data_IF_617738250212
#
_entry.id   IF_617738250212
#
_cell.length_a   1.000
_cell.length_b   1.000
_cell.length_c   1.000
_cell.angle_alpha   90.00
_cell.angle_beta   90.00
_cell.angle_gamma   90.00
#
_symmetry.space_group_name_H-M   'P 1'
#
loop_
_entity.id
_entity.type
_entity.pdbx_description
1 polymer ?
#
# COMPACT_ATOMS: atom_id res chain seq x y z
N UNK A 1 -40.97 -64.25 2.42
CA UNK A 1 -39.61 -64.25 1.28
C UNK A 1 -39.30 -62.97 1.40
N UNK A 2 -38.37 -62.45 1.80
CA UNK A 2 -38.09 -60.91 1.47
C UNK A 2 -38.84 -59.59 1.56
N UNK A 3 -38.43 -58.55 2.52
CA UNK A 3 -38.72 -57.81 3.19
C UNK A 3 -39.54 -56.74 2.74
N UNK A 4 -39.99 -55.67 3.87
CA UNK A 4 -41.09 -54.45 4.28
C UNK A 4 -39.43 -53.49 3.55
N UNK A 5 -39.49 -52.06 3.02
CA UNK A 5 -38.26 -51.40 3.10
C UNK A 5 -39.23 -50.33 3.89
N UNK A 6 -38.74 -50.48 5.05
CA UNK A 6 -38.82 -49.53 5.98
C UNK A 6 -38.43 -48.40 5.22
N UNK A 7 -39.10 -47.33 5.00
CA UNK A 7 -38.43 -45.65 4.72
C UNK A 7 -38.18 -45.38 5.65
N UNK A 8 -36.34 -44.90 5.58
CA UNK A 8 -35.50 -44.21 6.24
C UNK A 8 -34.28 -43.60 5.97
N UNK A 9 -34.74 -42.85 4.41
CA UNK A 9 -33.50 -41.78 4.25
C UNK A 9 -33.42 -40.61 4.75
N UNK A 10 -33.76 -40.05 6.14
CA UNK A 10 -33.62 -38.87 6.88
C UNK A 10 -32.73 -38.99 7.87
N UNK A 11 -31.24 -39.10 6.84
CA UNK A 11 -30.11 -38.33 7.57
C UNK A 11 -29.60 -36.95 6.88
N UNK A 12 -30.27 -36.21 6.77
CA UNK A 12 -29.72 -35.31 8.52
C UNK A 12 -29.17 -35.27 8.62
N UNK A 13 -27.88 -34.12 7.83
CA UNK A 13 -26.94 -32.83 8.40
C UNK A 13 -26.00 -32.74 7.50
N UNK A 14 -26.33 -32.09 6.51
CA UNK A 14 -25.42 -31.29 5.72
C UNK A 14 -24.62 -30.15 6.75
N UNK A 15 -24.06 -31.01 7.15
CA UNK A 15 -22.91 -29.90 8.05
C UNK A 15 -22.01 -28.68 7.29
N UNK A 16 -23.04 -28.11 6.59
CA UNK A 16 -22.22 -26.99 5.82
C UNK A 16 -22.04 -25.76 7.22
N UNK A 17 -21.28 -26.20 7.54
CA UNK A 17 -20.50 -25.51 8.38
C UNK A 17 -20.28 -24.31 7.34
N UNK A 18 -21.05 -22.96 7.49
CA UNK A 18 -20.84 -22.13 6.19
C UNK A 18 -20.37 -21.39 7.44
N UNK A 19 -19.02 -21.41 8.09
CA UNK A 19 -17.86 -20.37 8.29
C UNK A 19 -18.56 -18.99 8.23
N UNK A 20 -18.98 -18.41 8.17
CA UNK A 20 -19.24 -17.03 7.77
C UNK A 20 -18.12 -16.21 8.92
N UNK A 21 -17.24 -16.10 8.38
CA UNK A 21 -15.98 -15.29 8.64
C UNK A 21 -16.47 -14.16 8.53
N UNK A 22 -17.69 -13.84 10.15
CA UNK A 22 -18.13 -12.57 10.60
C UNK A 22 -17.11 -11.17 10.41
N UNK A 23 -17.06 -10.58 8.93
CA UNK A 23 -16.17 -9.36 8.32
C UNK A 23 -16.77 -7.82 8.87
N UNK A 24 -16.44 -7.51 9.50
CA UNK A 24 -17.15 -6.04 10.13
C UNK A 24 -15.65 -5.24 9.34
N UNK A 25 -16.23 -4.57 8.66
CA UNK A 25 -15.66 -3.35 8.06
C UNK A 25 -16.55 -2.11 8.43
N UNK A 26 -15.17 -1.10 8.44
CA UNK A 26 -15.62 0.74 9.00
C UNK A 26 -16.17 1.60 7.93
N UNK A 27 -16.52 2.75 8.11
CA UNK A 27 -17.11 3.48 6.96
C UNK A 27 -16.15 3.92 6.56
N UNK A 28 -16.05 4.11 4.93
CA UNK A 28 -14.38 4.75 4.40
C UNK A 28 -14.35 6.15 4.52
N UNK A 29 -12.69 6.15 5.34
CA UNK A 29 -12.61 7.34 5.67
C UNK A 29 -11.80 8.56 4.35
N UNK A 30 -12.07 9.36 3.96
CA UNK A 30 -11.17 10.54 3.52
C UNK A 30 -9.91 11.45 4.32
N UNK A 31 -8.84 10.79 3.21
CA UNK A 31 -7.67 11.29 3.37
C UNK A 31 -7.20 13.03 3.23
N UNK A 32 -7.42 13.40 3.90
CA UNK A 32 -7.38 14.96 2.97
C UNK A 32 -7.86 15.38 2.32
N UNK A 33 -7.46 16.07 1.09
CA UNK A 33 -7.76 16.13 -0.40
C UNK A 33 -7.24 14.62 -1.40
N UNK A 34 -6.16 13.67 -0.57
CA UNK A 34 -6.48 12.28 -1.30
C UNK A 34 -7.43 11.65 -2.46
N UNK A 35 -7.04 11.33 -3.51
CA UNK A 35 -7.98 10.23 -4.06
C UNK A 35 -7.50 8.97 -3.82
N UNK A 36 -6.95 9.05 -2.83
CA UNK A 36 -8.04 7.24 -1.89
C UNK A 36 -8.16 7.39 -0.28
N UNK A 37 -9.27 7.16 0.12
CA UNK A 37 -9.84 6.86 0.92
C UNK A 37 -9.11 5.53 1.51
N UNK A 38 -9.44 5.11 3.15
CA UNK A 38 -9.38 4.12 3.30
C UNK A 38 -10.70 3.34 4.18
N UNK A 39 -10.30 2.17 4.72
CA UNK A 39 -11.12 1.48 5.72
C UNK A 39 -10.84 0.36 6.80
N UNK A 40 -10.81 0.73 7.66
CA UNK A 40 -10.36 -0.68 8.46
C UNK A 40 -11.54 -1.63 7.98
N UNK A 41 -10.78 -3.10 8.10
CA UNK A 41 -11.71 -4.41 7.91
C UNK A 41 -11.21 -5.03 8.57
N UNK A 42 -12.01 -5.84 9.33
CA UNK A 42 -11.44 -7.20 10.83
C UNK A 42 -12.19 -8.04 10.31
N UNK A 43 -11.50 -8.98 10.42
CA UNK A 43 -11.94 -10.52 9.57
C UNK A 43 -12.00 -11.60 11.06
N UNK A 44 -12.66 -12.24 11.45
CA UNK A 44 -12.87 -13.06 12.63
C UNK A 44 -12.17 -14.64 11.89
N UNK A 45 -10.76 -14.72 12.56
CA UNK A 45 -10.17 -16.16 11.51
C UNK A 45 -10.27 -17.12 12.45
N UNK A 46 -10.37 -17.11 13.84
CA UNK A 46 -10.85 -17.89 14.75
C UNK A 46 -11.89 -17.05 15.87
N UNK A 47 -12.21 -18.21 16.88
CA UNK A 47 -13.26 -17.81 17.48
C UNK A 47 -12.53 -16.82 18.87
N UNK A 48 -11.09 -16.41 18.94
CA UNK A 48 -10.93 -15.47 19.51
C UNK A 48 -9.93 -14.89 18.95
N UNK A 49 -9.59 -14.70 17.36
CA UNK A 49 -8.36 -14.45 16.83
C UNK A 49 -9.29 -13.29 15.30
N UNK A 50 -9.02 -11.81 16.04
CA UNK A 50 -9.16 -10.64 15.13
C UNK A 50 -8.21 -10.54 14.18
N UNK A 51 -8.26 -10.58 13.08
CA UNK A 51 -7.29 -9.89 12.42
C UNK A 51 -7.64 -8.53 11.84
N UNK A 52 -6.93 -7.54 12.00
CA UNK A 52 -6.90 -6.12 11.11
C UNK A 52 -6.42 -5.94 9.64
N UNK A 53 -6.80 -5.79 9.20
CA UNK A 53 -6.49 -4.89 7.85
C UNK A 53 -7.13 -3.43 7.23
N UNK A 54 -6.13 -2.81 6.47
CA UNK A 54 -6.84 -1.00 5.95
C UNK A 54 -6.51 -1.36 4.65
N UNK A 55 -8.06 -1.60 3.74
CA UNK A 55 -8.52 -1.37 2.62
C UNK A 55 -8.43 -0.17 1.85
N UNK A 56 -6.90 0.23 1.13
CA UNK A 56 -7.44 1.73 0.70
C UNK A 56 -7.90 1.36 -1.14
N UNK A 57 -9.04 2.64 -1.26
CA UNK A 57 -9.71 2.57 -2.26
C UNK A 57 -9.42 3.53 -3.02
N UNK A 58 -8.84 3.68 -4.51
CA UNK A 58 -8.70 4.61 -5.66
C UNK A 58 -10.25 5.61 -6.14
N UNK A 59 -10.53 6.50 -5.55
CA UNK A 59 -11.71 7.37 -5.94
C UNK A 59 -11.66 8.61 -6.71
N UNK A 60 -10.15 8.84 -7.04
CA UNK A 60 -9.87 9.21 -8.60
C UNK A 60 -10.17 8.81 -9.87
N UNK A 61 -9.86 9.41 -10.61
CA UNK A 61 -10.17 9.36 -11.91
C UNK A 61 -8.26 8.40 -12.83
N UNK A 62 -7.38 8.50 -12.28
CA UNK A 62 -6.08 8.12 -12.47
C UNK A 62 -5.38 7.54 -11.61
N UNK A 63 -4.92 6.22 -12.43
CA UNK A 63 -3.86 5.43 -11.59
C UNK A 63 -3.33 6.09 -10.79
N UNK A 64 -3.00 5.76 -9.20
CA UNK A 64 -1.96 6.32 -8.45
C UNK A 64 -1.10 5.25 -7.55
N UNK A 65 0.12 5.41 -7.15
CA UNK A 65 1.08 4.64 -6.54
C UNK A 65 1.47 5.72 -4.94
N UNK A 66 1.56 5.25 -3.66
CA UNK A 66 1.70 5.77 -2.77
C UNK A 66 2.17 4.91 -1.79
N UNK A 67 3.01 5.91 -1.09
CA UNK A 67 3.53 5.64 0.35
C UNK A 67 2.81 5.37 1.55
N UNK A 68 2.45 5.13 2.71
CA UNK A 68 1.86 5.31 3.68
C UNK A 68 2.48 4.47 5.11
N UNK A 69 1.90 5.30 6.18
CA UNK A 69 2.11 4.86 7.38
C UNK A 69 0.78 4.33 8.30
N UNK A 70 0.59 3.02 9.23
CA UNK A 70 -0.19 3.16 9.65
C UNK A 70 0.55 3.47 11.40
N UNK A 71 -0.58 4.45 11.77
CA UNK A 71 0.14 4.94 12.76
C UNK A 71 -1.09 4.66 13.95
N UNK A 72 -1.33 5.24 15.51
CA UNK A 72 -2.08 5.00 16.00
C UNK A 72 -2.99 6.19 16.01
N UNK A 73 -1.84 7.51 15.70
CA UNK A 73 -2.30 8.35 16.01
C UNK A 73 -2.37 9.77 14.36
N UNK A 74 -2.63 10.27 14.48
CA UNK A 74 -2.83 11.29 13.28
C UNK A 74 -1.58 12.11 13.45
N UNK A 75 -1.24 12.22 14.53
CA UNK A 75 -0.07 13.46 14.66
C UNK A 75 1.43 12.55 14.17
N UNK A 76 1.68 11.52 13.94
CA UNK A 76 2.47 10.40 13.49
C UNK A 76 2.99 11.44 12.27
N UNK A 77 4.01 11.85 11.80
CA UNK A 77 4.59 11.70 10.30
C UNK A 77 5.00 11.12 9.91
N UNK A 78 4.62 10.78 8.60
CA UNK A 78 4.91 9.46 7.68
C UNK A 78 6.40 10.27 7.10
N UNK A 79 7.67 9.19 7.48
CA UNK A 79 8.75 9.07 7.05
C UNK A 79 9.41 8.45 5.48
N UNK A 80 8.93 7.12 5.49
CA UNK A 80 9.20 6.74 4.08
C UNK A 80 8.64 5.16 4.02
N UNK A 81 8.56 5.03 2.56
CA UNK A 81 7.83 3.28 2.72
C UNK A 81 8.87 2.39 3.12
N UNK A 82 9.90 2.37 3.70
CA UNK A 82 10.42 1.04 4.25
C UNK A 82 10.35 1.46 5.93
N UNK A 83 10.05 2.31 6.51
CA UNK A 83 9.53 2.55 8.15
C UNK A 83 8.67 1.76 8.57
N UNK A 84 8.97 1.55 10.25
CA UNK A 84 8.17 0.65 10.91
C UNK A 84 6.24 1.25 10.54
N UNK A 85 5.48 0.00 10.20
CA UNK A 85 3.93 0.12 10.19
C UNK A 85 3.81 0.89 8.65
N UNK A 86 5.01 1.19 7.74
CA UNK A 86 4.99 1.51 6.27
C UNK A 86 4.91 1.03 5.28
N UNK A 87 4.47 0.88 4.02
CA UNK A 87 4.53 0.40 2.77
C UNK A 87 4.37 1.08 1.62
N UNK A 88 4.27 0.81 0.51
CA UNK A 88 4.09 1.54 -0.76
C UNK A 88 2.69 0.69 -1.14
N UNK A 89 2.10 1.39 -1.64
CA UNK A 89 0.47 0.53 -2.70
C UNK A 89 0.90 1.54 -4.59
N UNK A 90 1.30 0.09 -4.92
CA UNK A 90 1.98 0.00 -6.31
C UNK A 90 0.27 -0.19 -7.15
N UNK A 91 0.44 1.17 -8.42
CA UNK A 91 -0.76 1.53 -9.38
C UNK A 91 -1.66 0.94 -8.79
N UNK A 92 -2.38 1.50 -8.03
CA UNK A 92 -4.00 0.98 -7.97
C UNK A 92 -4.88 2.25 -8.90
N UNK A 93 -5.71 1.11 -9.64
CA UNK A 93 -6.51 1.46 -10.51
C UNK A 93 -7.83 2.27 -10.49
N UNK A 94 -8.55 3.39 -10.83
CA UNK A 94 -9.35 3.80 -10.51
C UNK A 94 -10.65 2.92 -10.22
N UNK A 95 -11.32 3.32 -8.88
CA UNK A 95 -12.28 2.30 -8.44
C UNK A 95 -11.55 1.26 -7.54
N UNK A 96 -10.45 0.76 -8.19
CA UNK A 96 -10.08 -0.30 -7.69
C UNK A 96 -9.41 -0.30 -5.64
N UNK A 97 -9.44 -1.38 -5.25
CA UNK A 97 -8.81 -1.31 -3.58
C UNK A 97 -8.20 -2.43 -3.83
N UNK A 98 -6.81 -2.03 -2.39
CA UNK A 98 -5.58 -2.60 -2.18
C UNK A 98 -5.60 -2.89 -0.76
N UNK A 99 -6.02 -4.25 0.28
CA UNK A 99 -6.15 -4.64 1.07
C UNK A 99 -4.14 -4.51 1.57
N UNK A 100 -4.04 -3.82 2.69
CA UNK A 100 -2.74 -4.53 3.09
C UNK A 100 -3.26 -4.78 4.90
N UNK A 101 -2.35 -5.50 5.26
CA UNK A 101 -2.33 -6.04 6.66
C UNK A 101 -1.97 -4.96 8.07
N UNK A 102 -2.90 -4.59 9.00
CA UNK A 102 -2.62 -3.82 9.71
C UNK A 102 -1.03 -4.48 11.05
N UNK A 103 0.13 -3.93 10.64
CA UNK A 103 1.00 -4.41 11.29
C UNK A 103 1.25 -4.07 13.31
N UNK A 104 0.12 -2.42 13.32
CA UNK A 104 0.12 -2.17 14.59
C UNK A 104 -0.33 -3.17 16.01
N UNK A 105 -0.64 -4.59 15.58
CA UNK A 105 -0.92 -5.16 16.45
C UNK A 105 -2.88 -5.13 16.76
N UNK A 106 -3.50 -5.59 17.92
CA UNK A 106 -5.07 -5.37 17.67
C UNK A 106 -5.57 -4.54 17.96
N UNK A 107 -4.70 -3.20 17.87
CA UNK A 107 -5.30 -2.03 17.89
C UNK A 107 -6.62 -1.47 17.19
N UNK A 108 -7.86 -1.09 17.36
CA UNK A 108 -8.50 -0.71 16.38
C UNK A 108 -8.79 0.68 15.55
N UNK A 109 -8.01 1.34 16.94
CA UNK A 109 -7.80 2.51 15.91
C UNK A 109 -6.78 2.64 15.51
N UNK A 110 -6.54 2.62 14.05
CA UNK A 110 -5.77 2.78 12.59
C UNK A 110 -5.56 4.13 11.97
N UNK A 111 -4.88 5.01 12.25
CA UNK A 111 -4.94 6.35 11.27
C UNK A 111 -3.61 5.54 10.10
N UNK A 112 -4.07 5.95 9.20
CA UNK A 112 -3.04 6.11 7.83
C UNK A 112 -2.91 7.65 7.57
N UNK A 113 -1.64 8.02 7.59
CA UNK A 113 -1.14 8.72 7.21
C UNK A 113 -0.39 8.26 5.77
N UNK A 114 -0.79 9.06 4.52
CA UNK A 114 -0.05 9.31 3.22
C UNK A 114 1.02 9.84 3.02
N UNK A 115 1.97 9.57 2.25
CA UNK A 115 3.39 10.28 2.10
C UNK A 115 2.80 10.91 0.68
N UNK A 116 3.64 10.36 -0.14
CA UNK A 116 3.96 11.10 -1.45
C UNK A 116 2.84 10.19 -2.51
N UNK A 117 2.26 11.16 -3.10
CA UNK A 117 1.64 10.33 -4.14
C UNK A 117 1.96 10.32 -5.58
N UNK A 118 1.59 9.67 -6.40
CA UNK A 118 2.07 9.77 -7.82
C UNK A 118 1.12 9.13 -9.20
N UNK A 119 0.46 10.43 -9.20
CA UNK A 119 -0.52 9.79 -10.76
C UNK A 119 0.13 9.07 -11.44
N UNK A 120 -0.34 8.18 -12.79
CA UNK A 120 -0.07 7.63 -13.72
C UNK A 120 0.60 6.34 -13.39
N UNK A 121 0.45 5.48 -14.47
CA UNK A 121 0.92 3.66 -14.35
C UNK A 121 2.43 4.20 -14.25
N UNK A 122 3.21 3.70 -13.60
CA UNK A 122 4.95 3.64 -13.62
C UNK A 122 4.91 2.54 -12.87
N UNK A 123 6.49 2.12 -13.89
CA UNK A 123 7.31 0.58 -13.71
C UNK A 123 7.83 0.72 -12.15
N UNK A 124 7.89 -0.29 -11.59
CA UNK A 124 8.89 -0.87 -10.73
C UNK A 124 9.76 0.15 -10.14
N UNK A 125 10.86 0.25 -11.36
CA UNK A 125 12.07 0.65 -10.90
C UNK A 125 11.73 2.34 -11.13
N UNK A 126 11.24 2.82 -11.53
CA UNK A 126 10.27 4.04 -11.48
C UNK A 126 9.90 4.39 -9.94
N UNK A 127 9.34 3.59 -9.81
CA UNK A 127 8.46 3.56 -8.77
C UNK A 127 9.72 3.97 -7.25
N UNK A 128 10.75 2.86 -7.25
CA UNK A 128 11.90 2.63 -6.61
C UNK A 128 12.59 3.87 -6.73
N UNK A 129 12.45 4.82 -7.88
CA UNK A 129 13.59 5.68 -7.65
C UNK A 129 12.36 6.73 -7.13
N UNK A 130 11.53 6.62 -6.90
CA UNK A 130 10.71 7.74 -5.92
C UNK A 130 10.15 7.45 -4.95
N UNK A 131 10.08 6.17 -4.32
CA UNK A 131 10.04 5.99 -2.83
C UNK A 131 11.16 4.91 -2.46
N UNK A 132 11.73 4.77 -2.86
CA UNK A 132 12.96 3.57 -1.98
C UNK A 132 14.37 4.69 -2.59
N UNK A 133 14.96 5.76 -2.86
CA UNK A 133 15.84 6.52 -3.42
C UNK A 133 17.61 5.92 -3.06
N UNK A 134 17.07 5.59 -1.49
CA UNK A 134 18.51 5.51 -0.82
C UNK A 134 19.11 3.92 -1.32
N UNK A 135 18.07 2.85 -1.54
CA UNK A 135 18.04 1.59 -1.79
C UNK A 135 18.72 1.39 -3.35
N UNK A 136 18.74 2.19 -4.08
CA UNK A 136 19.23 2.20 -5.24
C UNK A 136 20.78 2.64 -4.94
N UNK A 137 21.32 1.90 -5.59
CA UNK A 137 23.02 1.90 -6.10
C UNK A 137 23.24 3.31 -6.81
N UNK A 138 24.18 3.56 -6.60
CA UNK A 138 24.49 5.22 -7.34
C UNK A 138 24.23 4.99 -8.93
N UNK A 139 23.93 5.72 -9.57
CA UNK A 139 23.97 5.42 -11.18
C UNK A 139 26.04 5.09 -11.52
N UNK A 140 26.29 4.05 -11.86
CA UNK A 140 27.87 3.75 -12.09
C UNK A 140 27.91 4.84 -13.00
N UNK A 141 29.27 5.15 -13.42
CA UNK A 141 28.72 5.92 -14.50
C UNK A 141 29.56 5.11 -15.27
N UNK A 142 28.83 4.97 -16.83
CA UNK A 142 29.23 4.63 -17.72
C UNK A 142 30.75 4.17 -18.07
N UNK A 143 31.45 3.05 -17.65
CA UNK A 143 32.94 3.08 -17.94
C UNK A 143 32.97 3.07 -19.33
N UNK A 144 32.54 4.08 -20.35
CA UNK A 144 32.78 4.20 -21.66
C UNK A 144 33.54 4.57 -21.89
N UNK A 145 34.32 3.99 -22.27
CA UNK A 145 35.84 4.46 -23.45
C UNK A 145 35.80 5.72 -23.38
N UNK A 146 36.75 6.87 -23.29
CA UNK A 146 37.01 8.11 -24.58
C UNK A 146 36.39 8.93 -24.78
N UNK A 147 37.06 10.40 -23.79
CA UNK A 147 36.65 11.34 -24.70
C UNK A 147 37.16 12.35 -23.60
N UNK A 148 38.15 12.85 -23.31
CA UNK A 148 38.74 14.21 -22.68
C UNK A 148 36.88 15.43 -23.02
N UNK A 149 36.30 15.96 -22.36
CA UNK A 149 36.13 17.04 -22.38
C UNK A 149 36.15 18.09 -21.26
N UNK A 150 37.29 19.13 -21.45
CA UNK A 150 37.41 19.99 -19.89
C UNK A 150 37.01 20.64 -19.36
N UNK A 151 36.98 20.44 -18.23
CA UNK A 151 36.05 21.56 -17.15
C UNK A 151 36.62 22.86 -17.50
N UNK A 152 35.13 23.59 -17.90
CA UNK A 152 35.93 25.44 -18.25
C UNK A 152 36.15 25.84 -16.90
N UNK A 153 37.94 25.85 -17.36
CA UNK A 153 38.35 27.35 -16.25
C UNK A 153 37.12 28.12 -16.76
N UNK A 154 37.09 29.04 -15.43
CA UNK A 154 36.43 30.47 -15.44
C UNK A 154 38.00 31.45 -15.21
N UNK A 155 38.33 31.94 -16.28
CA UNK A 155 39.22 32.88 -16.82
C UNK A 155 38.12 34.14 -17.10
N UNK A 156 38.01 34.81 -16.44
CA UNK A 156 37.85 36.43 -16.89
C UNK A 156 38.41 37.30 -15.89
N UNK A 157 40.26 37.72 -15.82
CA UNK A 157 40.20 38.90 -15.31
C UNK A 157 39.46 40.30 -16.19
N UNK A 158 39.60 40.87 -15.58
CA UNK A 158 39.84 42.49 -15.63
C UNK A 158 38.96 43.28 -17.23
N UNK A 159 38.36 44.41 -16.89
CA UNK A 159 38.94 45.78 -16.08
C UNK A 159 38.11 47.17 -16.19
N UNK A 160 38.35 47.68 -15.33
CA UNK A 160 38.41 49.50 -15.25
C UNK A 160 36.85 49.93 -16.25
N UNK A 161 36.25 51.27 -15.02
CA UNK A 161 36.48 52.59 -15.42
C UNK A 161 35.32 53.22 -14.98
N UNK A 162 35.30 54.06 -13.66
CA UNK A 162 34.94 55.78 -13.90
C UNK A 162 35.92 56.38 -12.99
#
# INVERSE_FOLDING_TARGET
MIPRFTSLILAAAILAGLSSCKTMTSDPVVIGDSPVTYRLVSEIVDEETLEHSVKFRNIGQQVVSFDYTLADDASVPHLDCLGPNSGLVENLYPGAEATVKNTLGKSRGVHVVLGRITAGKKSGEQLARVYKPSTLPPPMPASGSGGLLPLPTLDSASTSSE
#
